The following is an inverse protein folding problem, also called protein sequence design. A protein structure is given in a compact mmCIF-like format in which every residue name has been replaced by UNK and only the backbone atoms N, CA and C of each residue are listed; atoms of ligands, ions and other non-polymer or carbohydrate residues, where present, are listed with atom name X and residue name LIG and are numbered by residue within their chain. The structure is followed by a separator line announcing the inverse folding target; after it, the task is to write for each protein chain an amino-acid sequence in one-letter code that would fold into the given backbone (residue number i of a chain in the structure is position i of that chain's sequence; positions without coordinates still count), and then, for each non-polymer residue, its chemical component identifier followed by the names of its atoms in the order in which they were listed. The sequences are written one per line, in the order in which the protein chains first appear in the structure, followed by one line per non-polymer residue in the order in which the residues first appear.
data_IF_776602253046
#
_entry.id   IF_776602253046
#
_cell.length_a   1.000
_cell.length_b   1.000
_cell.length_c   1.000
_cell.angle_alpha   90.00
_cell.angle_beta   90.00
_cell.angle_gamma   90.00
#
_symmetry.space_group_name_H-M   'P 1'
#
loop_
_entity.id
_entity.type
_entity.pdbx_description
1 polymer ?
#
# COMPACT_ATOMS: atom_id res chain seq x y z
N UNK A 1 5.67 6.70 1.83
CA UNK A 1 4.64 5.67 2.78
C UNK A 1 5.91 5.58 4.31
N UNK A 2 7.16 5.11 3.99
CA UNK A 2 8.15 4.83 4.73
C UNK A 2 8.60 6.06 6.12
N UNK A 3 8.93 7.13 5.15
CA UNK A 3 9.32 8.38 5.93
C UNK A 3 7.85 8.58 6.67
N UNK A 4 6.70 8.48 6.61
CA UNK A 4 5.72 9.02 6.68
C UNK A 4 5.73 8.10 8.38
N UNK A 5 6.13 6.90 8.50
CA UNK A 5 6.13 6.34 9.72
C UNK A 5 7.06 6.43 10.68
N UNK A 6 8.46 7.06 9.92
CA UNK A 6 9.61 7.90 10.59
C UNK A 6 9.23 8.94 11.68
N UNK A 7 8.34 9.60 10.62
CA UNK A 7 7.86 10.84 11.12
C UNK A 7 6.80 10.88 12.30
N UNK A 8 6.57 9.86 12.37
CA UNK A 8 4.80 9.24 13.60
C UNK A 8 6.03 8.58 14.67
N UNK A 9 6.99 7.74 14.33
CA UNK A 9 7.82 7.29 15.38
C UNK A 9 8.77 8.51 16.47
N UNK A 10 9.08 9.34 15.54
CA UNK A 10 9.71 10.54 15.77
C UNK A 10 8.85 11.46 16.89
N UNK A 11 7.52 11.50 16.32
CA UNK A 11 6.32 12.13 16.99
C UNK A 11 5.99 11.59 18.36
N UNK A 12 5.87 10.41 18.51
CA UNK A 12 5.70 9.47 19.55
C UNK A 12 6.54 9.32 21.01
N UNK A 13 8.27 9.42 20.15
CA UNK A 13 9.07 9.83 20.98
C UNK A 13 9.43 11.09 21.82
N UNK A 14 8.79 12.32 20.84
CA UNK A 14 9.17 13.96 21.53
C UNK A 14 7.11 13.81 22.23
N UNK A 15 5.98 13.43 21.58
CA UNK A 15 4.99 14.14 21.95
C UNK A 15 4.67 13.06 23.66
N UNK A 16 4.08 13.50 24.43
CA UNK A 16 3.90 12.90 25.84
C UNK A 16 2.68 13.09 25.98
N UNK A 17 1.32 12.99 25.07
CA UNK A 17 -0.05 13.32 25.55
C UNK A 17 -0.67 13.26 23.99
N UNK A 18 0.33 12.22 22.63
CA UNK A 18 -0.80 12.40 21.56
C UNK A 18 0.13 10.92 21.40
N UNK A 19 -1.01 9.96 21.34
CA UNK A 19 -0.24 8.77 20.54
C UNK A 19 -0.96 8.78 18.68
N UNK A 20 0.47 8.36 17.91
CA UNK A 20 0.22 7.80 16.64
C UNK A 20 0.64 6.25 16.42
N UNK A 21 -0.40 6.23 16.17
CA UNK A 21 -0.51 4.63 15.55
C UNK A 21 -0.64 4.82 13.86
N UNK A 22 -0.13 3.66 12.66
CA UNK A 22 -0.12 3.47 11.31
C UNK A 22 -0.77 2.32 11.43
N UNK A 23 -2.00 2.13 10.40
CA UNK A 23 -2.76 1.16 9.82
C UNK A 23 -2.32 0.67 8.26
N UNK A 24 -1.55 -0.10 8.06
CA UNK A 24 -1.59 -0.48 6.62
C UNK A 24 -2.49 -1.44 5.71
N UNK A 25 -2.97 -1.42 4.77
CA UNK A 25 -3.62 -2.21 4.25
C UNK A 25 -3.57 -1.97 2.87
N UNK A 26 -3.58 -3.62 2.21
CA UNK A 26 -3.62 -3.26 0.64
C UNK A 26 -4.80 -2.22 -0.08
N UNK A 27 -5.70 -3.02 -1.41
CA UNK A 27 -6.28 -2.12 -2.23
C UNK A 27 -7.69 -2.62 -0.76
N UNK A 28 -8.48 -1.71 -1.42
CA UNK A 28 -9.96 -1.17 -1.16
C UNK A 28 -10.58 -1.38 -1.78
N UNK A 29 -11.96 -2.26 -2.11
CA UNK A 29 -12.91 -3.30 -3.11
C UNK A 29 -13.69 -1.76 -3.29
N UNK A 30 -13.56 -1.36 -4.24
CA UNK A 30 -14.59 -0.05 -5.20
C UNK A 30 -14.21 1.13 -4.68
N UNK A 31 -13.16 1.69 -3.60
CA UNK A 31 -12.52 2.72 -3.84
C UNK A 31 -12.15 3.48 -4.61
N UNK A 32 -12.54 4.79 -4.65
CA UNK A 32 -12.07 6.05 -5.46
C UNK A 32 -11.05 5.82 -6.23
N UNK A 33 -10.93 5.92 -7.89
CA UNK A 33 -9.47 5.12 -8.84
C UNK A 33 -8.93 4.16 -8.30
N UNK A 34 -9.49 3.51 -7.83
CA UNK A 34 -9.58 1.42 -7.96
C UNK A 34 -9.52 0.85 -9.31
N UNK A 35 -9.45 -0.25 -9.26
CA UNK A 35 -9.29 -1.18 -10.50
C UNK A 35 -10.63 -1.13 -10.93
N UNK A 36 -11.76 -1.47 -9.86
CA UNK A 36 -13.16 -1.47 -10.34
C UNK A 36 -13.59 -0.52 -11.21
N UNK A 37 -13.67 0.33 -10.56
CA UNK A 37 -14.22 2.04 -11.34
C UNK A 37 -13.53 1.98 -12.43
N UNK A 38 -12.02 1.76 -12.95
CA UNK A 38 -12.10 1.58 -14.24
C UNK A 38 -12.15 0.81 -14.59
N UNK A 39 -12.60 -0.89 -14.49
CA UNK A 39 -12.77 -1.61 -15.19
C UNK A 39 -14.34 -1.38 -15.79
N UNK A 40 -15.14 -0.33 -14.79
CA UNK A 40 -16.11 -0.39 -15.01
C UNK A 40 -16.71 0.57 -16.33
N UNK A 41 -15.60 1.95 -16.23
CA UNK A 41 -15.43 3.14 -17.75
C UNK A 41 -14.87 2.39 -18.11
N UNK A 42 -14.66 1.52 -18.45
CA UNK A 42 -13.66 0.53 -19.73
C UNK A 42 -14.90 0.19 -20.56
N UNK A 43 -15.48 -0.83 -19.54
CA UNK A 43 -16.46 -1.93 -20.21
C UNK A 43 -17.49 -0.62 -20.98
N UNK A 44 -18.19 0.37 -19.76
CA UNK A 44 -19.13 1.15 -20.30
C UNK A 44 -19.08 1.92 -21.52
N UNK A 45 -17.56 1.41 -22.08
CA UNK A 45 -17.06 2.35 -23.73
C UNK A 45 -16.90 0.94 -24.71
N UNK A 46 -16.92 0.00 -24.42
CA UNK A 46 -16.93 -1.52 -25.23
C UNK A 46 -16.21 -2.23 -24.51
N UNK A 47 -14.78 -1.51 -24.13
CA UNK A 47 -13.60 -2.21 -23.71
C UNK A 47 -12.21 -1.59 -24.16
N UNK A 48 -11.56 -2.21 -24.65
CA UNK A 48 -10.75 -3.43 -24.10
C UNK A 48 -10.69 -3.46 -22.36
N UNK A 49 -11.15 -4.28 -21.61
CA UNK A 49 -10.36 -3.75 -20.00
C UNK A 49 -8.63 -4.02 -19.97
N UNK A 50 -8.28 -3.39 -19.41
CA UNK A 50 -6.24 -3.18 -19.28
C UNK A 50 -6.11 -3.71 -18.02
N UNK A 51 -5.19 -4.68 -18.05
CA UNK A 51 -4.68 -4.91 -17.09
C UNK A 51 -2.89 -4.72 -17.44
N UNK A 52 -2.59 -4.58 -16.30
CA UNK A 52 -0.95 -4.43 -16.60
C UNK A 52 0.18 -5.55 -17.27
N UNK A 53 0.29 -6.47 -16.12
CA UNK A 53 0.75 -7.58 -16.29
C UNK A 53 -0.09 -8.98 -15.64
N UNK A 54 0.18 -10.24 -16.41
CA UNK A 54 -0.56 -11.42 -16.41
C UNK A 54 -0.44 -12.07 -15.15
N UNK A 55 0.69 -11.42 -14.67
CA UNK A 55 1.09 -12.09 -13.41
C UNK A 55 0.48 -11.38 -11.82
N UNK A 56 0.40 -10.22 -12.19
CA UNK A 56 0.31 -9.29 -11.66
C UNK A 56 -0.54 -9.58 -10.29
N UNK A 57 -0.40 -9.26 -9.10
CA UNK A 57 -1.34 -9.65 -7.76
C UNK A 57 -1.51 -8.25 -6.99
N UNK A 58 -2.43 -8.31 -6.28
CA UNK A 58 -3.23 -7.76 -5.30
C UNK A 58 -3.82 -8.06 -4.02
N UNK A 59 -3.63 -7.30 -2.81
CA UNK A 59 -4.37 -8.13 -2.03
C UNK A 59 -5.57 -7.06 -1.67
N UNK A 60 -6.87 -7.20 -1.56
CA UNK A 60 -8.29 -6.80 -1.40
C UNK A 60 -8.58 -7.08 -0.13
N UNK A 61 -9.23 -6.11 0.62
CA UNK A 61 -10.64 -6.13 1.43
C UNK A 61 -11.09 -4.92 1.09
N UNK A 62 -12.66 -5.39 2.03
CA UNK A 62 -13.89 -4.26 1.21
C UNK A 62 -13.68 -2.93 2.44
N UNK A 63 -14.28 -1.91 2.31
CA UNK A 63 -14.61 -0.19 3.11
C UNK A 63 -14.58 -0.63 4.35
N UNK A 64 -15.46 -1.55 4.44
CA UNK A 64 -16.02 -1.83 5.92
C UNK A 64 -14.93 -2.72 6.92
N UNK A 65 -13.92 -3.51 6.25
CA UNK A 65 -12.92 -3.88 6.83
C UNK A 65 -11.90 -3.24 6.90
N UNK A 66 -12.04 -2.19 6.64
CA UNK A 66 -10.53 -1.28 6.50
C UNK A 66 -11.26 -0.22 7.22
N UNK A 67 -12.37 0.45 7.67
CA UNK A 67 -13.16 1.06 8.38
C UNK A 67 -12.86 0.67 9.49
N UNK A 68 -13.61 -0.76 10.11
CA UNK A 68 -13.33 -1.31 11.30
C UNK A 68 -11.55 -1.26 11.49
N UNK A 69 -10.67 -1.88 10.85
CA UNK A 69 -9.27 -2.13 11.12
C UNK A 69 -8.78 -0.75 11.91
N UNK A 70 -9.54 0.25 11.13
CA UNK A 70 -8.97 1.69 11.65
C UNK A 70 -9.46 2.26 12.94
N UNK A 71 -10.48 1.64 13.26
CA UNK A 71 -11.33 2.23 14.19
C UNK A 71 -10.91 1.13 15.63
N UNK A 72 -10.60 -0.31 15.22
CA UNK A 72 -10.16 -1.37 16.33
C UNK A 72 -8.72 -1.27 16.73
N UNK A 73 -7.32 -0.70 15.20
CA UNK A 73 -6.32 -0.19 16.33
C UNK A 73 -6.39 1.19 16.48
N UNK A 74 -7.09 2.53 16.59
CA UNK A 74 -7.40 3.80 17.27
C UNK A 74 -7.54 3.34 18.46
N UNK A 75 -8.65 2.46 18.69
CA UNK A 75 -8.79 2.21 20.33
C UNK A 75 -7.87 1.31 21.09
N UNK A 76 -7.01 0.23 20.34
CA UNK A 76 -6.15 -0.40 20.93
C UNK A 76 -4.65 0.31 21.00
N UNK A 77 -3.81 0.99 20.32
CA UNK A 77 -2.57 1.61 20.29
C UNK A 77 -2.42 2.06 21.20
N UNK A 78 -1.07 1.76 21.74
CA UNK A 78 -0.38 2.12 22.84
C UNK A 78 0.79 3.50 22.43
N UNK A 79 1.54 2.80 21.97
CA UNK A 79 2.77 3.84 20.99
C UNK A 79 3.81 3.18 19.80
N UNK A 80 3.21 3.45 18.70
CA UNK A 80 4.44 3.43 17.76
C UNK A 80 4.05 2.02 16.82
N UNK A 81 3.34 1.74 17.03
CA UNK A 81 2.25 0.46 16.80
C UNK A 81 1.96 0.95 15.34
N UNK A 82 2.33 -0.41 13.75
CA UNK A 82 1.55 -0.41 12.65
C UNK A 82 1.00 -1.73 12.73
N UNK A 83 -0.77 -1.43 12.33
CA UNK A 83 -1.71 -2.56 12.35
C UNK A 83 -1.97 -2.73 10.92
N UNK A 84 -1.86 -3.88 10.96
CA UNK A 84 -2.04 -4.86 9.38
C UNK A 84 -3.03 -5.89 9.39
N UNK A 85 -4.04 -5.50 8.56
CA UNK A 85 -5.00 -7.10 8.55
C UNK A 85 -4.69 -8.27 7.76
N UNK A 86 -5.03 -8.92 7.94
CA UNK A 86 -5.02 -10.79 7.65
C UNK A 86 -6.10 -10.21 6.23
N UNK A 87 -5.46 -10.14 4.95
CA UNK A 87 -5.64 -9.52 3.85
C UNK A 87 -6.42 -11.23 3.14
N UNK A 88 -5.88 -12.52 3.57
CA UNK A 88 -5.81 -13.76 2.80
C UNK A 88 -4.85 -13.29 1.85
N UNK A 89 -5.05 -14.20 0.98
CA UNK A 89 -4.65 -14.54 -0.47
C UNK A 89 -5.03 -13.17 -1.12
N UNK A 90 -3.18 -13.23 -2.01
CA UNK A 90 -3.54 -11.88 -3.02
C UNK A 90 -4.10 -12.54 -4.21
N UNK A 91 -4.82 -11.76 -5.06
CA UNK A 91 -5.20 -11.90 -5.93
C UNK A 91 -5.17 -11.60 -7.29
N UNK A 92 -4.84 -12.53 -8.52
CA UNK A 92 -4.35 -12.30 -9.88
C UNK A 92 -5.24 -11.17 -10.16
N UNK A 93 -5.04 -10.33 -10.91
CA UNK A 93 -5.91 -8.90 -11.64
C UNK A 93 -6.36 -9.77 -13.03
N UNK A 94 -5.30 -10.33 -13.26
CA UNK A 94 -6.04 -10.54 -15.03
C UNK A 94 -7.11 -11.74 -14.48
N UNK A 95 -7.28 -12.32 -13.35
CA UNK A 95 -8.46 -13.25 -13.09
C UNK A 95 -9.18 -12.66 -12.62
N UNK A 96 -9.12 -11.32 -11.77
CA UNK A 96 -10.15 -10.46 -11.35
C UNK A 96 -11.34 -9.78 -12.45
N UNK A 97 -9.99 -9.38 -13.45
CA UNK A 97 -10.63 -8.77 -14.87
C UNK A 97 -11.68 -9.66 -15.83
N UNK A 98 -11.25 -10.95 -15.76
CA UNK A 98 -11.95 -12.25 -16.47
C UNK A 98 -13.33 -11.99 -15.83
N UNK A 99 -13.43 -12.63 -14.43
CA UNK A 99 -14.11 -12.76 -13.71
C UNK A 99 -15.19 -11.53 -13.77
N UNK A 100 -15.05 -9.76 -13.33
CA UNK A 100 -15.33 -8.91 -13.88
C UNK A 100 -15.92 -8.64 -15.09
N UNK A 101 -15.75 -9.21 -16.30
CA UNK A 101 -16.39 -9.48 -17.51
C UNK A 101 -17.62 -10.58 -17.70
N UNK A 102 -17.23 -11.41 -17.09
CA UNK A 102 -17.86 -12.69 -16.67
C UNK A 102 -19.59 -12.03 -16.35
N UNK A 103 -19.38 -11.76 -14.70
CA UNK A 103 -20.33 -10.94 -13.81
C UNK A 103 -21.25 -9.72 -14.74
N UNK A 104 -20.51 -9.01 -15.54
CA UNK A 104 -21.23 -8.35 -16.55
C UNK A 104 -22.08 -9.02 -17.56
N UNK A 105 -22.25 -9.82 -17.75
CA UNK A 105 -22.52 -10.79 -19.06
C UNK A 105 -22.28 -10.90 -19.96
N UNK A 106 -20.86 -10.71 -20.18
CA UNK A 106 -19.76 -11.06 -21.36
C UNK A 106 -18.74 -11.80 -21.59
N UNK A 107 -18.56 -12.49 -22.68
CA UNK A 107 -18.15 -13.73 -22.43
C UNK A 107 -16.13 -12.65 -22.86
N UNK A 108 -14.90 -12.82 -21.58
CA UNK A 108 -13.62 -11.86 -21.81
C UNK A 108 -13.43 -12.98 -22.66
N UNK A 109 -12.48 -12.47 -24.23
CA UNK A 109 -11.99 -12.28 -24.99
C UNK A 109 -13.20 -13.01 -26.33
N UNK A 110 -14.04 -12.66 -25.99
CA UNK A 110 -14.61 -12.45 -27.10
C UNK A 110 -15.57 -11.52 -27.33
N UNK A 111 -16.38 -10.99 -26.18
CA UNK A 111 -17.09 -9.21 -26.36
C UNK A 111 -16.57 -8.79 -26.02
N UNK A 112 -15.41 -8.78 -25.15
CA UNK A 112 -14.55 -7.62 -24.36
C UNK A 112 -13.53 -8.23 -24.13
N UNK A 113 -11.83 -7.85 -24.92
CA UNK A 113 -10.79 -8.09 -24.89
C UNK A 113 -9.67 -7.68 -23.51
N UNK A 114 -9.30 -8.45 -23.27
CA UNK A 114 -8.11 -8.00 -22.15
C UNK A 114 -6.95 -8.04 -22.64
N UNK A 115 -6.30 -6.48 -22.39
CA UNK A 115 -5.00 -6.41 -22.92
C UNK A 115 -4.01 -5.53 -21.86
N UNK A 116 -2.90 -6.28 -22.23
CA UNK A 116 -2.01 -6.32 -21.52
C UNK A 116 -1.21 -4.90 -21.50
N UNK A 117 -1.17 -3.83 -20.66
CA UNK A 117 -0.44 -2.94 -21.20
C UNK A 117 1.23 -2.26 -20.23
N UNK A 118 1.71 -3.68 -19.80
CA UNK A 118 2.87 -3.52 -19.45
C UNK A 118 2.75 -2.98 -17.94
N UNK A 119 4.04 -2.48 -16.75
CA UNK A 119 3.86 -2.56 -15.86
C UNK A 119 4.28 -0.72 -15.72
N UNK A 120 3.79 0.09 -15.13
CA UNK A 120 3.91 1.90 -15.16
C UNK A 120 4.98 1.84 -14.36
N UNK A 121 6.12 3.07 -14.68
CA UNK A 121 7.54 2.96 -13.85
C UNK A 121 7.28 2.92 -12.03
N UNK A 122 7.74 2.32 -11.81
CA UNK A 122 7.87 2.00 -10.17
C UNK A 122 6.45 1.17 -9.33
N UNK A 123 5.67 0.68 -10.31
CA UNK A 123 4.52 -0.31 -10.54
C UNK A 123 5.11 -1.88 -9.42
N UNK A 124 4.76 -2.14 -8.62
CA UNK A 124 5.23 -3.50 -7.82
C UNK A 124 4.55 -4.57 -8.66
N UNK A 125 4.91 -5.82 -9.19
CA UNK A 125 4.68 -6.70 -9.33
C UNK A 125 3.97 -7.75 -8.47
N UNK A 126 4.11 -7.55 -7.18
CA UNK A 126 3.63 -8.56 -6.15
C UNK A 126 3.54 -6.95 -5.16
N UNK A 127 2.59 -6.99 -4.56
CA UNK A 127 2.66 -6.76 -3.35
C UNK A 127 2.95 -7.07 -1.72
N UNK A 128 3.47 -6.03 -0.89
CA UNK A 128 4.35 -6.83 0.54
C UNK A 128 3.09 -5.76 1.18
N UNK A 129 2.87 -6.12 2.03
CA UNK A 129 1.83 -5.75 3.50
C UNK A 129 2.89 -5.61 4.64
N UNK A 130 3.82 -5.91 4.45
CA UNK A 130 4.97 -6.13 5.51
C UNK A 130 6.33 -6.31 5.21
N UNK A 131 7.56 -5.59 5.33
CA UNK A 131 8.51 -6.14 4.95
C UNK A 131 9.45 -7.18 6.12
N UNK A 132 8.83 -7.53 7.24
CA UNK A 132 10.07 -7.63 8.32
C UNK A 132 8.63 -9.04 9.07
N UNK A 133 8.09 -9.93 8.67
CA UNK A 133 7.10 -10.80 9.02
C UNK A 133 7.31 -11.38 10.78
N UNK A 134 9.01 -11.27 10.99
CA UNK A 134 9.05 -12.09 12.14
C UNK A 134 9.26 -10.80 13.40
N UNK A 135 8.90 -9.66 12.80
CA UNK A 135 8.40 -9.07 14.11
C UNK A 135 6.80 -8.48 14.01
N UNK A 136 6.17 -9.25 13.83
CA UNK A 136 4.42 -9.46 13.44
C UNK A 136 4.44 -10.18 14.78
N UNK A 137 3.28 -9.35 15.78
CA UNK A 137 2.21 -10.25 16.45
C UNK A 137 0.96 -10.09 16.42
N UNK A 138 0.18 -11.27 16.07
CA UNK A 138 -1.23 -11.04 15.98
C UNK A 138 -1.81 -10.50 17.83
N UNK A 139 -2.93 -9.80 17.42
CA UNK A 139 -3.25 -9.14 18.67
C UNK A 139 -4.30 -9.98 19.23
N UNK A 140 -4.68 -9.20 20.32
CA UNK A 140 -6.12 -9.84 20.60
C UNK A 140 -7.16 -9.99 19.77
N UNK A 141 -7.31 -9.45 18.32
CA UNK A 141 -8.35 -9.67 17.84
C UNK A 141 -7.97 -10.37 16.52
N UNK A 142 -8.30 -11.66 16.29
CA UNK A 142 -8.02 -12.63 14.81
C UNK A 142 -8.14 -11.72 13.77
N UNK A 143 -7.06 -12.15 13.38
CA UNK A 143 -6.56 -11.59 12.04
C UNK A 143 -6.31 -9.87 11.73
N UNK A 144 -6.14 -9.51 13.03
CA UNK A 144 -5.07 -8.32 13.07
C UNK A 144 -4.09 -8.58 13.51
N UNK A 145 -2.55 -7.83 12.82
CA UNK A 145 -1.70 -8.05 13.23
C UNK A 145 -0.93 -6.85 13.70
N UNK A 146 0.31 -6.84 14.57
CA UNK A 146 0.70 -5.91 14.82
C UNK A 146 1.87 -5.88 14.77
N UNK A 147 2.50 -4.85 14.45
CA UNK A 147 3.93 -4.87 14.73
C UNK A 147 4.50 -3.36 14.71
N UNK A 148 5.88 -3.23 15.07
CA UNK A 148 6.88 -2.09 15.40
C UNK A 148 7.85 -2.24 14.40
N UNK A 149 8.31 -1.13 13.59
CA UNK A 149 9.45 -0.74 13.22
C UNK A 149 10.59 -0.61 14.28
N UNK A 150 12.00 -0.90 13.65
CA UNK A 150 13.07 -0.48 14.35
C UNK A 150 13.19 0.59 14.98
N UNK A 151 13.43 0.78 16.43
CA UNK A 151 13.13 1.98 17.23
C UNK A 151 14.71 2.44 16.10
N UNK A 152 14.35 3.76 15.75
CA UNK A 152 15.42 4.90 15.59
C UNK A 152 15.64 6.26 16.39
N UNK A 153 16.57 6.71 16.37
CA UNK A 153 16.94 7.86 17.31
C UNK A 153 15.99 8.84 17.02
N UNK A 154 15.48 10.24 17.94
CA UNK A 154 14.92 11.12 16.80
C UNK A 154 15.55 12.37 16.32
N UNK A 155 16.96 12.23 16.76
CA UNK A 155 17.71 12.87 16.20
C UNK A 155 18.15 12.74 14.74
N UNK A 156 18.39 11.39 14.68
CA UNK A 156 18.78 10.34 13.48
C UNK A 156 17.23 10.77 12.37
N UNK A 157 16.21 10.31 12.88
CA UNK A 157 14.86 10.62 11.89
C UNK A 157 14.76 12.41 11.75
N UNK A 158 14.96 13.10 12.68
CA UNK A 158 14.88 14.77 12.73
C UNK A 158 16.34 14.88 10.97
N UNK A 159 17.41 14.41 11.40
CA UNK A 159 17.91 14.53 10.37
C UNK A 159 18.10 13.84 8.47
N UNK A 160 17.18 12.96 8.64
CA UNK A 160 16.63 12.81 7.56
C UNK A 160 15.26 13.72 6.79
N UNK A 161 14.41 14.23 8.25
CA UNK A 161 13.65 15.25 7.73
C UNK A 161 13.98 16.28 7.04
N UNK A 162 14.92 16.68 8.13
CA UNK A 162 15.27 18.32 8.05
C UNK A 162 15.69 18.09 6.07
N UNK A 163 16.90 17.11 5.68
CA UNK A 163 18.01 16.63 4.23
C UNK A 163 16.79 17.02 3.54
N UNK A 164 15.57 16.03 3.55
CA UNK A 164 14.40 16.08 2.49
C UNK A 164 14.08 17.10 2.28
N UNK A 165 13.33 18.34 3.60
CA UNK A 165 12.76 19.09 3.37
C UNK A 165 14.01 20.34 2.63
N UNK A 166 15.16 20.36 3.09
CA UNK A 166 15.68 21.50 2.41
C UNK A 166 15.79 21.09 1.00
N UNK A 167 16.07 19.82 0.26
CA UNK A 167 16.61 19.94 -0.71
C UNK A 167 15.34 19.25 -2.00
N UNK A 168 14.29 18.83 -1.08
CA UNK A 168 12.79 18.33 -1.97
C UNK A 168 12.42 19.02 -3.37
N UNK A 169 12.67 20.22 -3.22
CA UNK A 169 12.12 21.86 -4.48
C UNK A 169 13.21 21.51 -5.42
N UNK A 170 14.30 21.58 -4.80
CA UNK A 170 15.83 21.81 -5.59
C UNK A 170 16.64 21.10 -6.21
N UNK A 171 16.32 20.09 -5.95
CA UNK A 171 17.35 18.59 -6.13
C UNK A 171 16.47 17.56 -6.57
N UNK A 172 15.34 17.41 -7.35
CA UNK A 172 15.16 16.08 -7.63
C UNK A 172 15.96 14.55 -7.66
N UNK A 173 16.51 14.94 -8.35
CA UNK A 173 17.72 14.12 -8.47
C UNK A 173 18.54 13.11 -7.29
N UNK A 174 18.53 14.01 -6.58
CA UNK A 174 19.97 13.94 -5.40
C UNK A 174 18.53 13.41 -4.28
N UNK A 175 17.46 13.96 -4.48
CA UNK A 175 16.64 13.55 -3.30
C UNK A 175 16.12 12.03 -3.89
N UNK A 176 16.18 11.14 -5.03
CA UNK A 176 16.00 9.47 -4.93
C UNK A 176 17.29 9.05 -4.48
N UNK A 177 18.30 9.28 -5.01
CA UNK A 177 19.74 8.79 -4.04
C UNK A 177 19.44 8.84 -2.56
N UNK A 178 19.11 9.74 -2.27
CA UNK A 178 18.81 9.70 -0.36
C UNK A 178 17.86 8.73 -0.01
N UNK A 179 16.70 9.01 -1.07
CA UNK A 179 15.73 8.05 -0.68
C UNK A 179 16.25 6.82 -0.61
N UNK A 180 17.12 5.59 -1.85
CA UNK A 180 17.47 4.58 -1.61
C UNK A 180 18.42 4.37 0.10
N UNK A 181 19.11 5.43 0.14
CA UNK A 181 20.09 4.91 1.91
C UNK A 181 19.65 4.82 2.91
N UNK A 182 18.00 5.44 2.97
CA UNK A 182 17.33 6.01 4.10
C UNK A 182 15.94 4.90 4.19
N UNK A 183 15.37 4.03 2.77
CA UNK A 183 14.74 3.11 2.91
C UNK A 183 14.82 2.27 2.37
N UNK A 184 15.45 1.09 2.66
CA UNK A 184 16.10 -0.11 2.10
C UNK A 184 15.28 -0.57 0.96
N UNK A 185 14.04 -0.64 0.90
CA UNK A 185 13.14 -1.49 0.07
C UNK A 185 12.88 -0.02 -1.09
N UNK A 186 13.59 1.07 -1.15
CA UNK A 186 13.47 2.04 -2.13
C UNK A 186 14.36 1.72 -3.21
N UNK A 187 13.62 1.27 -4.52
CA UNK A 187 14.82 1.22 -5.61
C UNK A 187 14.02 1.73 -6.53
N UNK A 188 15.17 2.70 -6.73
CA UNK A 188 15.29 3.81 -7.79
C UNK A 188 15.50 2.99 -9.39
N UNK A 189 14.59 1.91 -10.01
CA UNK A 189 14.37 1.70 -10.57
C UNK A 189 14.54 2.77 -11.91
N UNK A 190 15.38 2.98 -12.65
CA UNK A 190 15.84 4.06 -13.32
C UNK A 190 15.44 3.32 -14.45
N UNK A 191 13.62 3.14 -14.77
CA UNK A 191 13.30 3.27 -16.09
C UNK A 191 12.23 4.19 -16.58
#
# INVERSE_FOLDING_TARGET
KYLCELIMQYMNQKGKNTRYVAVRFGNVLGSNGSVIPLFRKQLERGGPITVTHKDVTRYFMTIPEAAQLVLQAGAMADEGEIFILDMGEPVKIDEFARNFVRLSGFEPDVDIKIVYTGLRPGEKMYEELWQDSDTMTESRFKGIFVGRRHPMEAEEIKTHIDYLRQHALEDPEGIHDYMEKVVPTYHSDKH
#
